data_IF_953460883159
#
_entry.id   IF_953460883159
#
_cell.length_a   1.000
_cell.length_b   1.000
_cell.length_c   1.000
_cell.angle_alpha   90.00
_cell.angle_beta   90.00
_cell.angle_gamma   90.00
#
_symmetry.space_group_name_H-M   'P 1'
#
loop_
_entity.id
_entity.type
_entity.pdbx_description
1 polymer ?
#
# COMPACT_ATOMS: atom_id res chain seq x y z
N UNK A 1 -36.61 -21.88 -3.04
CA UNK A 1 -36.47 -20.33 -3.14
C UNK A 1 -35.43 -19.45 -2.10
N UNK A 2 -35.60 -19.76 -0.94
CA UNK A 2 -35.60 -19.20 0.61
C UNK A 2 -34.02 -19.20 0.71
N UNK A 3 -33.49 -21.10 0.58
CA UNK A 3 -32.43 -21.19 0.69
C UNK A 3 -31.51 -20.65 -0.17
N UNK A 4 -31.38 -20.68 -1.77
CA UNK A 4 -30.86 -19.81 -2.29
C UNK A 4 -30.63 -18.52 -2.10
N UNK A 5 -31.75 -17.79 -1.62
CA UNK A 5 -31.67 -16.60 -1.05
C UNK A 5 -30.34 -15.74 0.38
N UNK A 6 -30.85 -17.27 1.24
CA UNK A 6 -30.05 -17.07 2.29
C UNK A 6 -28.22 -17.23 2.13
N UNK A 7 -28.35 -18.32 1.04
CA UNK A 7 -26.93 -18.70 0.49
C UNK A 7 -26.13 -17.07 -0.08
N UNK A 8 -27.16 -16.85 -0.81
CA UNK A 8 -26.59 -15.30 -1.99
C UNK A 8 -25.90 -14.47 -0.78
N UNK A 9 -26.80 -13.93 0.16
CA UNK A 9 -26.62 -13.11 1.48
C UNK A 9 -25.29 -13.80 2.30
N UNK A 10 -25.69 -14.80 2.42
CA UNK A 10 -24.29 -15.02 3.52
C UNK A 10 -22.93 -14.73 2.58
N UNK A 11 -22.81 -15.00 1.24
CA UNK A 11 -21.49 -15.20 0.41
C UNK A 11 -21.66 -13.49 0.24
N UNK A 12 -22.36 -12.62 0.13
CA UNK A 12 -21.98 -11.04 -0.43
C UNK A 12 -21.63 -10.28 1.07
N UNK A 13 -22.24 -10.89 2.48
CA UNK A 13 -22.20 -10.25 3.33
C UNK A 13 -20.29 -10.71 3.60
N UNK A 14 -19.99 -12.34 3.80
CA UNK A 14 -18.80 -12.62 4.09
C UNK A 14 -17.38 -11.65 3.42
N UNK A 15 -17.79 -11.51 2.00
CA UNK A 15 -17.09 -10.18 0.48
C UNK A 15 -17.01 -8.89 1.58
N UNK A 16 -18.01 -8.37 2.05
CA UNK A 16 -17.84 -7.38 2.25
C UNK A 16 -17.48 -6.84 3.81
N UNK A 17 -17.13 -8.09 4.66
CA UNK A 17 -16.58 -8.27 5.80
C UNK A 17 -15.28 -8.32 5.45
N UNK A 18 -14.75 -9.44 4.35
CA UNK A 18 -13.33 -9.40 4.11
C UNK A 18 -12.66 -7.89 3.51
N UNK A 19 -13.09 -7.08 2.50
CA UNK A 19 -12.93 -6.20 2.47
C UNK A 19 -12.47 -5.13 3.02
N UNK A 20 -13.41 -4.99 4.27
CA UNK A 20 -13.54 -3.89 5.15
C UNK A 20 -12.61 -4.43 5.98
N UNK A 21 -12.06 -5.56 6.31
CA UNK A 21 -10.36 -5.79 7.03
C UNK A 21 -8.93 -5.53 6.25
N UNK A 22 -9.16 -5.99 5.21
CA UNK A 22 -8.00 -5.19 4.38
C UNK A 22 -7.86 -4.05 4.04
N UNK A 23 -8.92 -3.27 4.18
CA UNK A 23 -8.87 -1.94 3.94
C UNK A 23 -8.56 -1.05 5.67
N UNK A 24 -8.93 -1.34 6.73
CA UNK A 24 -8.60 -1.15 7.61
C UNK A 24 -6.69 -1.45 8.14
N UNK A 25 -6.50 -2.35 7.68
CA UNK A 25 -5.13 -2.91 7.77
C UNK A 25 -4.31 -2.21 7.34
N UNK A 26 -4.62 -1.75 5.75
CA UNK A 26 -4.08 -0.61 5.03
C UNK A 26 -4.11 0.63 5.21
N UNK A 27 -4.83 1.15 6.27
CA UNK A 27 -4.54 2.68 7.01
C UNK A 27 -4.02 2.72 8.08
N UNK A 28 -4.15 1.40 8.73
CA UNK A 28 -3.19 1.29 9.91
C UNK A 28 -1.86 1.55 9.52
N UNK A 29 -1.75 0.91 8.71
CA UNK A 29 0.14 0.39 8.52
C UNK A 29 0.42 1.61 7.88
N UNK A 30 -0.53 2.48 6.55
CA UNK A 30 0.04 4.08 6.65
C UNK A 30 0.02 5.06 7.24
N UNK A 31 -1.01 5.18 8.67
CA UNK A 31 -0.89 6.03 9.53
C UNK A 31 0.43 5.48 10.34
N UNK A 32 0.86 4.33 10.55
CA UNK A 32 1.68 3.73 11.51
C UNK A 32 3.79 4.66 10.78
N UNK A 33 3.55 4.45 9.34
CA UNK A 33 4.17 4.98 8.43
C UNK A 33 4.38 6.24 8.59
N UNK A 34 3.26 7.04 8.21
CA UNK A 34 3.32 8.62 8.57
C UNK A 34 3.88 9.25 10.26
N UNK A 35 3.54 8.00 11.06
CA UNK A 35 4.25 8.80 12.56
C UNK A 35 5.46 8.52 12.59
N UNK A 36 6.14 6.91 11.92
CA UNK A 36 7.43 6.59 11.93
C UNK A 36 8.17 7.37 11.54
N UNK A 37 7.74 8.18 10.15
CA UNK A 37 8.54 8.84 9.12
C UNK A 37 8.77 10.54 9.86
N UNK A 38 7.24 10.72 10.34
CA UNK A 38 7.27 12.19 11.56
C UNK A 38 8.03 11.90 12.22
N UNK A 39 8.60 10.89 13.19
CA UNK A 39 9.56 10.53 14.01
C UNK A 39 10.98 10.42 13.76
N UNK A 40 10.97 10.28 12.57
CA UNK A 40 12.21 9.79 11.74
C UNK A 40 12.99 11.47 11.80
N UNK A 41 12.52 12.29 10.86
CA UNK A 41 12.52 13.54 10.58
C UNK A 41 12.90 14.46 11.93
N UNK A 42 12.28 14.19 12.68
CA UNK A 42 12.02 14.80 14.27
C UNK A 42 13.88 14.61 14.65
N UNK A 43 14.03 13.43 14.52
CA UNK A 43 15.45 12.92 14.98
C UNK A 43 16.48 13.63 14.19
N UNK A 44 16.04 13.48 12.79
CA UNK A 44 17.33 13.28 12.03
C UNK A 44 17.82 15.30 12.45
N UNK A 45 16.74 16.01 12.26
CA UNK A 45 17.08 17.40 12.80
C UNK A 45 18.03 17.31 13.73
N UNK A 46 17.76 16.44 15.04
CA UNK A 46 18.44 16.26 16.45
C UNK A 46 20.12 16.27 16.30
N UNK A 47 21.05 16.74 15.69
CA UNK A 47 22.54 16.68 15.64
C UNK A 47 22.87 15.27 16.55
N UNK A 48 22.08 14.40 16.69
CA UNK A 48 22.75 13.55 18.11
C UNK A 48 23.13 11.87 17.21
N UNK A 49 23.77 11.18 17.60
CA UNK A 49 24.68 9.71 17.40
C UNK A 49 23.78 8.74 17.82
N UNK A 50 22.94 8.99 17.32
CA UNK A 50 21.61 7.54 17.18
C UNK A 50 21.37 7.16 15.70
N UNK A 51 22.27 7.54 14.87
CA UNK A 51 22.76 6.82 13.55
C UNK A 51 22.02 5.53 13.28
N UNK A 52 22.17 4.68 13.94
CA UNK A 52 21.48 3.14 14.18
C UNK A 52 20.00 3.30 14.25
N UNK A 53 19.48 3.33 15.20
CA UNK A 53 18.00 4.25 15.46
C UNK A 53 17.59 5.08 14.33
N UNK A 54 18.06 5.89 13.72
CA UNK A 54 17.20 6.60 13.25
C UNK A 54 17.02 5.51 11.49
N UNK A 55 18.38 4.70 11.55
CA UNK A 55 18.77 4.03 10.07
C UNK A 55 17.60 3.04 10.42
N UNK A 56 16.71 2.32 11.31
CA UNK A 56 15.91 1.27 11.75
C UNK A 56 14.87 1.88 11.29
N UNK A 57 14.25 3.16 12.04
CA UNK A 57 13.05 3.53 12.10
C UNK A 57 12.68 3.59 10.37
N UNK A 58 13.88 4.60 9.88
CA UNK A 58 13.58 4.62 8.32
C UNK A 58 13.44 3.57 7.53
N UNK A 59 13.85 2.17 7.77
CA UNK A 59 13.88 1.23 7.33
C UNK A 59 12.35 0.65 7.72
N UNK A 60 11.74 0.32 9.24
CA UNK A 60 10.78 0.47 9.38
C UNK A 60 10.01 0.98 8.48
N UNK A 61 9.52 2.40 8.37
CA UNK A 61 8.83 3.56 7.55
C UNK A 61 8.70 2.97 6.13
N UNK A 62 9.79 2.71 5.36
CA UNK A 62 10.02 2.44 4.20
C UNK A 62 8.83 0.80 3.76
N UNK A 63 9.87 0.22 4.73
CA UNK A 63 8.83 -1.62 4.94
C UNK A 63 7.22 -1.26 5.03
N UNK A 64 6.71 0.00 6.10
CA UNK A 64 5.44 -0.23 6.34
C UNK A 64 4.66 0.40 5.12
N UNK A 65 5.19 1.35 4.52
CA UNK A 65 5.32 2.15 3.24
C UNK A 65 4.91 1.19 1.68
N UNK A 66 6.11 0.38 2.01
CA UNK A 66 5.82 -0.92 0.80
C UNK A 66 4.87 -1.75 1.24
N UNK A 67 4.49 -2.43 2.36
CA UNK A 67 3.67 -3.52 2.90
C UNK A 67 2.00 -2.76 2.52
N UNK A 68 1.69 -1.49 2.76
CA UNK A 68 0.65 -1.07 2.47
C UNK A 68 0.33 -0.80 0.81
N UNK A 69 1.74 -0.71 -0.07
CA UNK A 69 1.70 -0.16 -1.17
C UNK A 69 0.98 -1.90 -1.97
N UNK A 70 1.76 -3.00 -1.36
CA UNK A 70 1.37 -4.40 -2.06
C UNK A 70 -0.21 -4.87 -1.44
N UNK A 71 -0.47 -4.38 -0.23
CA UNK A 71 -1.85 -4.83 0.33
C UNK A 71 -3.05 -4.22 -0.61
N UNK A 72 -2.34 -2.83 -1.08
CA UNK A 72 -3.29 -1.59 -2.51
C UNK A 72 -3.44 -2.66 -3.72
N UNK A 73 -2.17 -3.11 -4.01
CA UNK A 73 -2.23 -4.08 -5.18
C UNK A 73 -2.82 -5.26 -5.19
N UNK A 74 -2.48 -6.04 -4.27
CA UNK A 74 -3.76 -7.30 -3.66
C UNK A 74 -5.01 -7.00 -3.49
N UNK A 75 -5.19 -6.13 -3.16
CA UNK A 75 -6.81 -5.69 -3.16
C UNK A 75 -7.51 -5.18 -4.58
N UNK A 76 -6.75 -4.53 -4.98
CA UNK A 76 -6.79 -4.18 -6.65
C UNK A 76 -7.32 -5.90 -7.11
N UNK A 77 -6.35 -6.70 -7.22
CA UNK A 77 -5.81 -7.92 -8.02
C UNK A 77 -7.69 -8.75 -7.36
N UNK A 78 -7.83 -8.60 -6.14
CA UNK A 78 -9.07 -9.38 -5.62
C UNK A 78 -10.29 -8.66 -6.00
N UNK A 79 -10.31 -7.50 -6.17
CA UNK A 79 -11.43 -6.27 -6.81
C UNK A 79 -11.41 -7.00 -8.29
N UNK A 80 -9.96 -7.04 -9.15
CA UNK A 80 -10.58 -7.89 -10.06
C UNK A 80 -10.83 -9.24 -10.95
N UNK A 81 -10.20 -9.98 -9.49
CA UNK A 81 -10.43 -11.35 -9.89
C UNK A 81 -11.96 -11.54 -9.33
N UNK A 82 -12.27 -10.59 -8.59
CA UNK A 82 -13.85 -10.95 -8.26
C UNK A 82 -15.32 -10.54 -9.41
N UNK A 83 -14.26 -10.10 -9.85
CA UNK A 83 -15.01 -9.48 -11.14
C UNK A 83 -14.63 -10.27 -12.42
N UNK A 84 -13.69 -11.26 -12.12
CA UNK A 84 -13.46 -12.28 -13.28
C UNK A 84 -13.10 -13.59 -12.70
N UNK A 85 -13.42 -13.95 -11.86
CA UNK A 85 -14.02 -15.22 -11.26
C UNK A 85 -13.04 -16.37 -10.62
N UNK A 86 -11.53 -16.19 -11.41
CA UNK A 86 -10.69 -17.58 -11.22
C UNK A 86 -9.20 -17.75 -10.38
N UNK A 87 -9.21 -16.72 -9.59
CA UNK A 87 -7.60 -17.07 -8.81
C UNK A 87 -7.76 -16.65 -7.05
N UNK A 88 -7.71 -18.16 -6.50
CA UNK A 88 -7.53 -17.68 -4.88
C UNK A 88 -6.32 -17.98 -4.09
N UNK A 89 -5.55 -18.71 -5.67
CA UNK A 89 -4.11 -18.65 -5.03
C UNK A 89 -3.36 -17.46 -4.47
N UNK A 90 -3.71 -15.88 -5.23
CA UNK A 90 -2.67 -15.12 -5.07
C UNK A 90 -2.30 -14.28 -3.91
N UNK A 91 -3.79 -14.39 -2.67
CA UNK A 91 -3.74 -14.32 -1.76
C UNK A 91 -2.69 -14.87 -0.93
N UNK A 92 -2.10 -16.13 -0.86
CA UNK A 92 -1.15 -16.97 -0.07
C UNK A 92 0.34 -16.35 -0.97
N UNK A 93 0.23 -16.32 -2.20
CA UNK A 93 1.47 -15.90 -2.78
C UNK A 93 2.13 -14.30 -2.15
N UNK A 94 1.02 -13.43 -1.62
CA UNK A 94 1.10 -12.38 -1.01
C UNK A 94 1.80 -12.19 0.24
N UNK A 95 1.63 -13.25 1.10
CA UNK A 95 1.40 -13.46 2.27
C UNK A 95 3.32 -13.73 2.74
N UNK A 96 3.45 -14.92 1.57
CA UNK A 96 4.66 -15.34 1.65
C UNK A 96 5.65 -14.16 1.28
N UNK A 97 5.45 -13.45 -0.02
CA UNK A 97 6.35 -12.90 -0.27
C UNK A 97 6.75 -11.24 1.19
N UNK A 98 6.03 -11.27 1.40
CA UNK A 98 5.83 -10.15 2.25
C UNK A 98 6.51 -10.45 3.36
N UNK A 99 6.48 -11.97 3.85
CA UNK A 99 6.67 -12.44 4.90
C UNK A 99 8.30 -12.52 5.00
N UNK A 100 8.73 -13.16 3.34
CA UNK A 100 10.04 -13.48 2.96
C UNK A 100 10.81 -11.83 2.72
N UNK A 101 9.66 -10.68 3.02
CA UNK A 101 10.50 -9.79 2.67
C UNK A 101 10.70 -8.81 4.05
N UNK A 102 9.81 -9.18 4.80
CA UNK A 102 10.24 -8.57 6.75
C UNK A 102 11.59 -9.90 7.32
N UNK A 103 11.25 -10.73 6.88
CA UNK A 103 12.26 -11.40 7.76
C UNK A 103 14.19 -11.02 6.79
N UNK A 104 13.79 -10.87 5.85
CA UNK A 104 14.97 -10.47 4.74
C UNK A 104 15.52 -9.11 5.29
N UNK A 105 14.44 -8.18 5.60
CA UNK A 105 15.08 -6.53 6.42
C UNK A 105 15.12 -6.88 7.89
N UNK A 106 14.40 -8.00 8.50
CA UNK A 106 15.21 -7.99 9.32
C UNK A 106 16.93 -8.27 9.57
N UNK A 107 16.93 -9.52 8.79
CA UNK A 107 18.70 -9.68 9.05
C UNK A 107 19.59 -8.57 8.42
N UNK A 108 18.74 -7.69 7.50
CA UNK A 108 19.77 -6.30 7.10
C UNK A 108 19.80 -5.84 8.08
N UNK A 109 19.05 -5.31 8.79
CA UNK A 109 18.68 -4.75 10.06
C UNK A 109 19.87 -5.08 11.00
N UNK A 110 20.06 -6.52 11.37
CA UNK A 110 20.84 -7.16 12.17
C UNK A 110 22.28 -6.92 11.92
N UNK A 111 22.13 -7.33 10.24
CA UNK A 111 24.06 -7.24 9.31
C UNK A 111 24.58 -6.30 9.97
N UNK A 112 23.51 -4.86 9.29
CA UNK A 112 23.78 -3.69 9.13
C UNK A 112 24.13 -2.81 10.37
N UNK A 113 23.17 -3.17 11.13
CA UNK A 113 23.03 -2.48 12.66
C UNK A 113 24.05 -2.80 13.60
N UNK A 114 24.62 -3.87 13.62
CA UNK A 114 25.81 -4.67 14.76
C UNK A 114 27.07 -4.10 14.84
N UNK A 115 27.36 -3.41 13.18
CA UNK A 115 28.46 -2.77 13.09
C UNK A 115 29.50 -3.12 12.54
N UNK A 116 29.86 -3.40 11.26
CA UNK A 116 31.12 -3.84 10.61
C UNK A 116 31.63 -2.91 9.84
N UNK A 117 30.94 -1.54 9.17
CA UNK A 117 31.60 -0.52 8.40
C UNK A 117 30.96 0.66 8.99
N UNK A 118 31.84 1.71 9.37
CA UNK A 118 31.73 2.88 9.76
C UNK A 118 30.87 3.97 8.38
N UNK A 119 31.39 3.20 7.55
CA UNK A 119 30.95 3.93 5.65
C UNK A 119 29.76 2.86 4.82
N UNK A 120 28.62 3.16 6.10
CA UNK A 120 27.11 2.37 5.56
C UNK A 120 26.69 3.44 4.17
N UNK A 121 27.51 4.12 3.93
CA UNK A 121 27.06 5.28 2.52
C UNK A 121 27.22 4.10 1.32
N UNK A 122 28.77 3.54 0.94
CA UNK A 122 29.35 3.22 0.21
C UNK A 122 29.13 1.17 0.00
N UNK A 123 27.76 0.71 0.76
CA UNK A 123 27.58 -0.82 0.57
C UNK A 123 26.71 -1.34 -0.75
N UNK A 124 27.56 -1.73 -1.60
CA UNK A 124 26.69 -2.17 -2.34
C UNK A 124 25.67 -3.62 -2.44
N UNK A 125 25.54 -4.23 -1.40
CA UNK A 125 24.65 -4.61 -1.06
C UNK A 125 22.86 -4.11 -0.20
N UNK A 126 23.57 -2.89 0.66
CA UNK A 126 22.11 -2.24 0.72
C UNK A 126 21.41 -1.78 -0.98
N UNK A 127 22.11 -1.82 -1.73
CA UNK A 127 21.77 -1.39 -3.03
C UNK A 127 21.04 -2.29 -3.52
N UNK A 128 21.65 -3.74 -4.03
CA UNK A 128 20.96 -4.88 -4.38
C UNK A 128 19.58 -4.96 -3.40
N UNK A 129 19.28 -4.95 -2.01
CA UNK A 129 18.18 -4.79 -1.19
C UNK A 129 16.95 -4.01 -1.57
N UNK A 130 17.05 -3.03 -1.89
CA UNK A 130 15.72 -2.04 -2.34
C UNK A 130 15.58 -2.37 -3.98
N UNK A 131 16.77 -2.76 -4.55
CA UNK A 131 16.38 -3.26 -6.19
C UNK A 131 15.45 -4.64 -6.42
N UNK A 132 15.76 -5.67 -5.48
CA UNK A 132 14.94 -7.12 -5.20
C UNK A 132 13.39 -6.40 -4.41
N UNK A 133 13.17 -5.61 -3.37
CA UNK A 133 11.96 -4.78 -3.17
C UNK A 133 11.20 -4.51 -4.17
N UNK A 134 11.77 -3.78 -4.89
CA UNK A 134 11.15 -2.99 -6.09
C UNK A 134 11.09 -3.98 -6.92
N UNK A 135 11.60 -5.06 -7.66
CA UNK A 135 11.01 -5.57 -8.88
C UNK A 135 9.80 -6.81 -9.10
N UNK A 136 9.83 -7.15 -7.45
CA UNK A 136 8.93 -8.01 -7.26
C UNK A 136 7.60 -7.50 -7.36
N UNK A 137 7.42 -6.02 -6.96
CA UNK A 137 5.61 -5.07 -6.86
C UNK A 137 5.54 -4.82 -8.40
N UNK A 138 6.28 -4.54 -9.61
CA UNK A 138 5.62 -4.45 -10.54
C UNK A 138 5.40 -5.74 -11.94
N UNK A 139 5.49 -7.18 -11.31
CA UNK A 139 5.24 -7.80 -12.05
C UNK A 139 3.55 -8.77 -11.96
N UNK A 140 2.52 -7.84 -11.64
CA UNK A 140 1.45 -8.46 -11.65
C UNK A 140 0.32 -8.25 -12.45
N UNK A 141 0.18 -7.26 -13.59
CA UNK A 141 -1.28 -6.15 -13.98
C UNK A 141 -0.74 -6.19 -15.45
N UNK A 142 -2.20 -7.34 -16.10
CA UNK A 142 -2.94 -6.84 -17.21
C UNK A 142 -3.93 -6.96 -17.43
N UNK A 143 -5.00 -6.20 -18.42
CA UNK A 143 -6.65 -6.77 -18.51
C UNK A 143 -7.78 -5.63 -18.02
N UNK A 144 -8.48 -5.83 -19.39
CA UNK A 144 -9.76 -4.87 -19.58
C UNK A 144 -10.60 -4.90 -19.03
N UNK A 145 -11.45 -3.56 -19.05
CA UNK A 145 -12.76 -2.94 -18.62
C UNK A 145 -12.88 -1.70 -18.49
N UNK A 146 -13.05 -0.53 -19.36
CA UNK A 146 -12.39 0.42 -19.52
C UNK A 146 -12.60 1.69 -18.30
N UNK A 147 -13.67 1.84 -17.95
CA UNK A 147 -13.39 3.14 -16.86
C UNK A 147 -13.22 2.82 -15.54
N UNK A 148 -13.53 2.04 -15.05
CA UNK A 148 -13.76 2.00 -13.42
C UNK A 148 -11.75 1.36 -13.21
N UNK A 149 -11.36 0.73 -14.25
CA UNK A 149 -10.05 -0.05 -14.81
C UNK A 149 -9.06 1.19 -15.19
N UNK A 150 -9.69 2.36 -16.04
CA UNK A 150 -8.48 3.39 -16.28
C UNK A 150 -8.22 4.15 -14.91
N UNK A 151 -9.44 4.17 -13.99
CA UNK A 151 -9.06 4.72 -12.57
C UNK A 151 -7.76 4.12 -11.86
N UNK A 152 -8.19 2.80 -11.94
CA UNK A 152 -7.35 1.80 -10.65
C UNK A 152 -5.81 1.79 -11.92
N UNK A 153 -6.20 1.68 -12.99
CA UNK A 153 -4.55 1.82 -13.85
C UNK A 153 -4.02 3.10 -13.52
N UNK A 154 -4.65 4.07 -13.60
CA UNK A 154 -4.28 5.56 -13.53
C UNK A 154 -3.40 5.54 -11.60
N UNK A 155 -3.94 4.92 -10.97
CA UNK A 155 -3.32 5.00 -9.45
C UNK A 155 -2.46 4.26 -9.68
N UNK A 156 -2.03 2.43 -10.22
CA UNK A 156 -1.37 2.04 -10.23
C UNK A 156 -0.30 2.71 -11.34
N UNK A 157 -0.15 2.93 -12.41
CA UNK A 157 0.61 4.00 -13.19
C UNK A 157 1.03 5.26 -12.50
N UNK A 158 0.69 6.19 -11.19
CA UNK A 158 1.43 6.61 -10.52
C UNK A 158 2.06 6.41 -9.49
N UNK A 159 1.60 5.09 -8.89
CA UNK A 159 2.62 4.65 -7.49
C UNK A 159 3.73 3.61 -8.21
N UNK A 160 3.71 2.94 -9.59
CA UNK A 160 4.68 2.39 -10.21
C UNK A 160 5.66 2.98 -10.91
N UNK A 161 5.15 4.76 -11.14
CA UNK A 161 6.32 5.95 -11.34
C UNK A 161 7.09 6.57 -10.28
N UNK A 162 6.58 6.40 -9.21
CA UNK A 162 6.80 6.65 -7.97
C UNK A 162 7.96 5.72 -6.78
N UNK A 163 7.57 4.41 -7.37
CA UNK A 163 8.62 3.00 -7.47
C UNK A 163 9.74 3.56 -8.35
N UNK A 164 9.50 3.55 -9.12
CA UNK A 164 10.64 3.89 -10.31
C UNK A 164 11.54 5.43 -10.33
N UNK A 165 10.64 6.11 -9.64
CA UNK A 165 11.57 7.27 -9.47
C UNK A 165 12.72 6.70 -8.11
N UNK A 166 11.83 6.33 -7.07
CA UNK A 166 12.85 5.77 -6.27
C UNK A 166 14.12 5.03 -6.48
N UNK A 167 13.44 3.59 -7.21
CA UNK A 167 14.81 3.06 -8.35
C UNK A 167 15.85 3.70 -9.11
N UNK A 168 15.40 4.86 -9.64
CA UNK A 168 16.36 5.40 -10.33
C UNK A 168 17.73 6.47 -9.63
N UNK A 169 16.78 7.09 -8.39
CA UNK A 169 17.80 7.90 -7.75
C UNK A 169 18.59 7.01 -6.91
N UNK A 170 18.26 5.76 -6.54
CA UNK A 170 18.37 4.67 -5.82
C UNK A 170 20.38 3.92 -7.01
N UNK A 171 19.70 3.44 -8.09
CA UNK A 171 20.71 3.10 -9.04
C UNK A 171 21.69 4.59 -9.57
N UNK A 172 21.26 5.95 -9.04
CA UNK A 172 21.93 6.98 -9.16
C UNK A 172 23.61 7.03 -9.00
N UNK A 173 23.92 6.46 -7.48
CA UNK A 173 25.16 6.09 -7.01
C UNK A 173 26.07 5.17 -7.69
N UNK A 174 25.25 3.69 -7.57
CA UNK A 174 26.25 2.61 -8.05
C UNK A 174 26.48 3.10 -9.59
N UNK A 175 25.98 3.60 -10.62
CA UNK A 175 25.99 4.31 -11.81
C UNK A 175 27.32 4.96 -11.80
N UNK A 176 27.08 6.57 -11.25
CA UNK A 176 27.72 7.34 -11.67
C UNK A 176 29.07 7.25 -10.66
N UNK A 177 29.11 6.68 -9.24
CA UNK A 177 30.16 6.92 -8.76
C UNK A 177 30.09 8.03 -7.66
N UNK A 178 28.72 9.24 -8.15
CA UNK A 178 28.62 10.41 -7.42
C UNK A 178 27.84 10.45 -6.67
N UNK A 179 27.44 11.49 -5.26
CA UNK A 179 26.45 11.37 -4.61
C UNK A 179 25.99 12.63 -5.47
N UNK A 180 24.45 12.55 -5.05
CA UNK A 180 23.48 13.43 -5.99
C UNK A 180 23.44 14.18 -4.63
N UNK A 181 23.21 15.81 -5.15
CA UNK A 181 23.01 16.63 -4.53
C UNK A 181 22.24 16.73 -3.18
N UNK A 182 22.25 16.84 -1.89
CA UNK A 182 21.74 16.59 -0.77
C UNK A 182 19.99 17.25 -0.92
N UNK A 183 20.27 18.21 -1.03
CA UNK A 183 18.46 19.18 -1.09
C UNK A 183 17.55 18.00 -2.42
N UNK A 184 18.35 17.68 -3.80
CA UNK A 184 17.60 17.35 -4.76
C UNK A 184 17.18 15.77 -4.58
N UNK A 185 18.52 14.94 -3.49
CA UNK A 185 18.43 13.41 -3.35
C UNK A 185 17.16 13.54 -2.26
N UNK A 186 17.19 14.51 -1.57
CA UNK A 186 15.68 13.94 -0.81
C UNK A 186 14.42 13.88 -1.22
N UNK A 187 14.47 15.55 -1.98
CA UNK A 187 13.20 15.71 -2.95
C UNK A 187 12.95 14.51 -3.35
N UNK A 188 13.65 14.10 -4.33
CA UNK A 188 13.15 12.80 -5.32
C UNK A 188 12.92 11.81 -4.59
N UNK A 189 14.02 11.45 -3.77
CA UNK A 189 13.70 9.80 -3.17
C UNK A 189 13.24 10.00 -1.63
N UNK A 190 12.91 11.00 -1.21
CA UNK A 190 11.54 10.97 -0.26
C UNK A 190 9.84 11.60 -0.48
N UNK A 191 10.29 13.00 -0.67
CA UNK A 191 8.77 13.65 -0.62
C UNK A 191 7.95 13.67 -2.45
N UNK A 192 8.71 13.37 -3.37
CA UNK A 192 7.93 12.81 -4.82
C UNK A 192 7.81 11.55 -4.65
N UNK A 193 8.57 10.63 -4.10
CA UNK A 193 7.55 9.15 -4.10
C UNK A 193 6.70 9.03 -2.97
N UNK A 194 6.63 9.51 -1.74
CA UNK A 194 5.89 9.65 -0.62
C UNK A 194 4.14 10.10 -0.73
N UNK A 195 4.70 11.77 -1.06
CA UNK A 195 3.03 12.86 -1.52
C UNK A 195 2.20 12.21 -2.32
N UNK A 196 2.83 12.08 -3.32
CA UNK A 196 1.44 11.36 -4.80
C UNK A 196 0.56 10.21 -3.44
N UNK A 197 1.07 9.19 -3.07
CA UNK A 197 0.66 7.95 -2.71
C UNK A 197 -0.64 8.52 -1.38
N UNK A 198 0.06 9.04 -0.82
CA UNK A 198 -0.72 9.11 0.00
C UNK A 198 -2.22 10.57 0.20
N UNK A 199 -1.52 11.30 -0.80
CA UNK A 199 -3.09 12.08 -1.47
C UNK A 199 -4.10 11.32 -2.20
N UNK A 200 -3.59 10.51 -2.66
CA UNK A 200 -4.39 9.47 -3.33
C UNK A 200 -4.89 8.61 -2.59
N UNK A 201 -4.77 8.04 -1.36
CA UNK A 201 -4.70 7.26 -0.38
C UNK A 201 -6.06 7.78 0.50
N UNK A 202 -5.67 9.63 0.99
CA UNK A 202 -6.60 10.26 1.62
C UNK A 202 -7.99 10.76 1.14
N UNK A 203 -7.52 10.61 -0.41
CA UNK A 203 -8.80 10.75 -1.72
C UNK A 203 -9.81 9.42 -1.47
N UNK A 204 -9.10 8.35 -2.04
CA UNK A 204 -10.16 7.28 -1.76
C UNK A 204 -10.67 6.67 -0.56
N UNK A 205 -10.22 7.26 0.92
CA UNK A 205 -10.88 7.20 2.21
C UNK A 205 -12.49 8.01 2.15
N UNK A 206 -12.04 9.46 1.27
CA UNK A 206 -13.00 10.26 1.19
C UNK A 206 -14.38 9.91 0.33
N UNK A 207 -13.63 8.93 -0.62
CA UNK A 207 -15.29 8.29 -1.63
C UNK A 207 -15.62 7.61 -1.16
N UNK A 208 -15.47 6.37 -0.08
CA UNK A 208 -16.16 5.20 0.64
C UNK A 208 -17.03 6.08 1.50
N UNK A 209 -16.61 6.94 2.38
CA UNK A 209 -17.38 7.02 2.94
C UNK A 209 -18.72 8.68 2.22
N UNK A 210 -18.48 8.99 1.50
CA UNK A 210 -19.58 9.83 0.87
C UNK A 210 -20.38 8.20 0.20
N UNK A 211 -19.54 7.17 -1.01
CA UNK A 211 -20.61 6.14 -1.09
C UNK A 211 -21.94 5.21 -0.01
N UNK A 212 -20.87 5.21 1.28
CA UNK A 212 -22.05 4.40 2.37
C UNK A 212 -22.84 5.00 2.90
N UNK A 213 -22.72 6.59 2.99
CA UNK A 213 -23.65 7.60 3.04
C UNK A 213 -25.02 7.34 2.19
N UNK A 214 -24.31 7.49 0.90
CA UNK A 214 -25.19 7.40 -0.45
C UNK A 214 -26.51 6.50 -0.35
N UNK A 215 -25.08 4.70 -0.22
CA UNK A 215 -26.33 3.92 -0.14
C UNK A 215 -27.28 3.47 1.12
N UNK A 216 -26.44 4.21 1.98
CA UNK A 216 -27.71 4.24 3.19
C UNK A 216 -28.89 5.13 3.09
N UNK A 217 -28.81 6.17 2.50
CA UNK A 217 -29.90 6.82 2.26
C UNK A 217 -31.10 6.30 0.98
N UNK A 218 -30.51 5.71 -0.08
CA UNK A 218 -30.98 5.03 -0.84
C UNK A 218 -31.62 3.26 0.04
N UNK A 219 -30.67 2.75 0.63
CA UNK A 219 -32.05 1.77 1.38
C UNK A 219 -32.85 2.26 2.70
N UNK A 220 -32.38 3.28 2.85
CA UNK A 220 -33.58 4.20 3.55
C UNK A 220 -34.75 4.30 3.07
N UNK A 221 -34.57 5.10 1.62
CA UNK A 221 -35.99 5.64 0.67
C UNK A 221 -36.55 4.09 0.55
N UNK A 222 -35.87 2.90 0.23
CA UNK A 222 -36.48 1.44 -0.56
C UNK A 222 -37.64 1.04 0.70
N UNK A 223 -36.97 1.06 2.14
CA UNK A 223 -37.68 0.49 3.20
C UNK A 223 -39.22 1.66 3.72
N UNK A 224 -39.04 2.81 3.39
CA UNK A 224 -40.23 3.61 3.46
C UNK A 224 -41.22 3.54 2.45
N UNK A 225 -40.52 2.75 1.26
CA UNK A 225 -41.43 3.06 0.12
C UNK A 225 -42.33 1.48 0.40
N UNK A 226 -41.68 0.08 1.00
CA UNK A 226 -41.76 -0.95 1.10
C UNK A 226 -43.21 -0.47 2.39
N UNK A 227 -42.85 -0.08 3.58
CA UNK A 227 -44.05 0.43 4.41
C UNK A 227 -45.19 1.00 3.81
N UNK A 228 -45.51 1.93 2.94
CA UNK A 228 -46.51 2.54 2.23
C UNK A 228 -46.92 1.39 1.17
N UNK A 229 -46.41 0.52 1.14
CA UNK A 229 -47.23 -0.40 -0.13
C UNK A 229 -47.85 -1.14 0.83
N UNK A 230 -46.97 -2.02 1.76
CA UNK A 230 -47.67 -2.82 2.92
C UNK A 230 -48.98 -1.98 3.30
N UNK A 231 -49.19 -0.94 3.89
CA UNK A 231 -49.87 -0.26 4.66
C UNK A 231 -51.58 0.10 3.65
N UNK A 232 -51.14 0.04 2.23
CA UNK A 232 -52.41 0.00 1.44
C UNK A 232 -52.93 -1.04 1.06
N UNK A 233 -52.89 -2.16 1.28
CA UNK A 233 -53.30 -3.65 0.39
C UNK A 233 -53.95 -4.36 2.02
N UNK A 234 -53.92 -3.45 3.44
CA UNK A 234 -54.99 -4.25 4.38
C UNK A 234 -56.15 -3.11 4.59
#
# INVERSE_FOLDING_TARGET
MEDRYQLLKSIKYRKEKSFTSIQFLFHVLTLFYCIARIFWLSLQQRKNNWVVFQFSINRFAILSFFTSFTLLVFFWAQIYHNLLSKMSSLKTVHVILNSLLYIYTIICIILFGTGIEKDTDNNPFYDVNVLIIAGVSESVFHSNKKRHLLKIFSITMLYSACFLLRFIMFLYRPITGKYFPYTYYIFFFYYVPEIPPIVVQLWTMKIKTGLKKSNEQINAKLIEQESFTSSSST
#
